data_IF_031604337523
#
_entry.id   IF_031604337523
#
_cell.length_a   1.000
_cell.length_b   1.000
_cell.length_c   1.000
_cell.angle_alpha   90.00
_cell.angle_beta   90.00
_cell.angle_gamma   90.00
#
_symmetry.space_group_name_H-M   'P 1'
#
loop_
_entity.id
_entity.type
_entity.pdbx_description
1 polymer ?
#
# COMPACT_ATOMS: atom_id res chain seq x y z
N UNK A 1 19.24 0.97 17.51
CA UNK A 1 18.42 -0.09 16.82
C UNK A 1 16.97 0.30 16.89
N UNK A 2 15.65 0.32 16.11
CA UNK A 2 14.18 0.88 16.61
C UNK A 2 14.38 -0.64 17.37
N UNK A 3 13.04 -0.88 18.34
CA UNK A 3 12.22 -1.61 18.80
C UNK A 3 11.66 -2.77 18.10
N UNK A 4 11.84 -4.16 18.01
CA UNK A 4 11.59 -4.69 17.31
C UNK A 4 9.84 -4.82 17.41
N UNK A 5 9.18 -4.28 16.03
CA UNK A 5 7.64 -4.54 16.48
C UNK A 5 7.07 -6.11 16.98
N UNK A 6 6.31 -5.97 17.40
CA UNK A 6 5.50 -7.10 18.39
C UNK A 6 4.85 -7.98 17.30
N UNK A 7 5.67 -9.62 17.49
CA UNK A 7 4.98 -10.59 16.11
C UNK A 7 3.32 -10.75 15.06
N UNK A 8 2.32 -10.28 16.67
CA UNK A 8 1.49 -10.48 16.20
C UNK A 8 0.57 -9.22 15.85
N UNK A 9 1.36 -7.79 15.40
CA UNK A 9 1.18 -7.17 14.56
C UNK A 9 1.25 -7.24 13.25
N UNK A 10 2.72 -7.72 13.50
CA UNK A 10 2.86 -8.21 12.09
C UNK A 10 2.17 -9.14 11.46
N UNK A 11 1.37 -10.35 12.01
CA UNK A 11 0.87 -11.58 11.22
C UNK A 11 -0.46 -10.90 11.05
N UNK A 12 -1.14 -9.65 11.99
CA UNK A 12 -2.25 -8.96 11.69
C UNK A 12 -1.87 -8.32 10.15
N UNK A 13 -1.26 -7.58 9.62
CA UNK A 13 -0.64 -6.82 8.77
C UNK A 13 -0.91 -7.81 7.46
N UNK A 14 -0.13 -8.95 7.63
CA UNK A 14 0.32 -9.78 6.85
C UNK A 14 -0.93 -10.56 6.27
N UNK A 15 -2.03 -11.04 7.11
CA UNK A 15 -3.45 -11.37 7.32
C UNK A 15 -4.02 -10.10 6.38
N UNK A 16 -4.08 -9.28 6.64
CA UNK A 16 -4.72 -7.94 5.98
C UNK A 16 -4.45 -7.98 4.46
N UNK A 17 -2.92 -8.09 4.03
CA UNK A 17 -2.87 -7.62 2.81
C UNK A 17 -2.49 -9.03 1.94
N UNK A 18 -2.68 -9.71 2.30
CA UNK A 18 -3.31 -11.08 1.60
C UNK A 18 -4.77 -11.15 1.49
N UNK A 19 -5.64 -10.45 2.21
CA UNK A 19 -7.39 -10.37 1.92
C UNK A 19 -7.25 -9.68 0.84
N UNK A 20 -6.62 -8.53 0.96
CA UNK A 20 -6.80 -6.93 0.15
C UNK A 20 -6.37 -7.77 -1.45
N UNK A 21 -4.92 -8.25 -1.39
CA UNK A 21 -4.42 -8.85 -2.75
C UNK A 21 -5.55 -10.00 -3.10
N UNK A 22 -5.82 -11.09 -2.17
CA UNK A 22 -7.14 -12.00 -2.57
C UNK A 22 -8.10 -11.35 -3.43
N UNK A 23 -8.94 -10.00 -2.55
CA UNK A 23 -9.91 -9.47 -2.94
C UNK A 23 -9.54 -8.77 -4.76
N UNK A 24 -8.86 -7.88 -4.78
CA UNK A 24 -8.23 -7.53 -5.76
C UNK A 24 -7.67 -8.30 -7.02
N UNK A 25 -7.37 -9.35 -6.71
CA UNK A 25 -7.17 -10.59 -7.45
C UNK A 25 -8.41 -10.78 -7.95
N UNK A 26 -9.77 -11.27 -7.42
CA UNK A 26 -11.11 -11.36 -8.20
C UNK A 26 -11.39 -10.22 -8.96
N UNK A 27 -11.23 -9.59 -8.55
CA UNK A 27 -11.65 -7.74 -9.35
C UNK A 27 -10.82 -8.32 -10.41
N UNK A 28 -9.67 -8.14 -10.35
CA UNK A 28 -9.10 -8.29 -12.02
C UNK A 28 -9.32 -9.97 -13.05
N UNK A 29 -10.30 -10.60 -12.07
CA UNK A 29 -10.21 -12.17 -12.60
C UNK A 29 -11.87 -11.77 -13.54
N UNK A 30 -12.64 -10.77 -12.45
CA UNK A 30 -14.20 -10.63 -13.15
C UNK A 30 -13.79 -9.43 -14.21
N UNK A 31 -12.68 -8.77 -14.12
CA UNK A 31 -12.47 -7.36 -15.27
C UNK A 31 -11.76 -7.85 -16.36
N UNK A 32 -10.83 -9.05 -16.57
CA UNK A 32 -10.21 -9.78 -17.93
C UNK A 32 -11.39 -10.52 -18.12
N UNK A 33 -12.11 -11.15 -17.33
CA UNK A 33 -13.27 -11.85 -17.69
C UNK A 33 -14.56 -11.27 -18.59
N UNK A 34 -14.54 -9.92 -18.46
CA UNK A 34 -15.31 -9.46 -19.15
C UNK A 34 -14.67 -8.13 -20.71
N UNK A 35 -13.47 -8.22 -20.46
CA UNK A 35 -12.55 -7.94 -21.70
C UNK A 35 -12.59 -8.85 -22.72
N UNK A 36 -12.27 -10.46 -22.43
CA UNK A 36 -11.83 -11.83 -22.94
C UNK A 36 -13.75 -12.05 -23.44
N UNK A 37 -14.59 -12.22 -22.13
CA UNK A 37 -15.77 -12.73 -22.99
C UNK A 37 -16.99 -11.96 -23.35
N UNK A 38 -17.06 -11.28 -24.34
CA UNK A 38 -18.32 -10.50 -24.64
C UNK A 38 -19.50 -11.14 -24.82
N UNK A 39 -20.29 -10.97 -23.57
CA UNK A 39 -21.92 -11.49 -22.85
C UNK A 39 -22.52 -11.24 -24.59
N UNK A 40 -22.86 -12.38 -25.19
CA UNK A 40 -23.99 -13.21 -26.09
C UNK A 40 -22.93 -13.48 -27.35
N UNK A 41 -21.95 -13.32 -27.71
CA UNK A 41 -20.77 -13.56 -28.37
C UNK A 41 -20.61 -15.61 -28.39
N UNK A 42 -21.05 -16.01 -29.34
CA UNK A 42 -20.68 -17.54 -28.87
C UNK A 42 -19.07 -18.06 -29.10
N UNK A 43 -18.46 -17.07 -29.45
CA UNK A 43 -17.05 -17.27 -29.37
C UNK A 43 -16.11 -16.34 -28.20
N UNK A 44 -15.28 -16.55 -27.32
CA UNK A 44 -14.44 -15.73 -27.05
C UNK A 44 -14.14 -14.42 -27.93
N UNK A 45 -14.37 -13.84 -27.98
CA UNK A 45 -13.98 -12.71 -28.57
C UNK A 45 -13.65 -11.11 -27.86
N UNK A 46 -12.27 -10.61 -27.95
CA UNK A 46 -11.71 -9.57 -27.31
C UNK A 46 -12.77 -8.34 -27.53
N UNK A 47 -13.16 -8.04 -26.48
CA UNK A 47 -14.50 -6.81 -26.75
C UNK A 47 -13.32 -5.11 -26.32
N UNK A 48 -13.28 -4.80 -27.43
CA UNK A 48 -12.46 -3.57 -27.24
C UNK A 48 -13.13 -2.78 -26.45
N UNK A 49 -14.38 -2.45 -26.39
CA UNK A 49 -15.30 -1.54 -25.84
C UNK A 49 -15.28 -1.43 -24.71
N UNK A 50 -14.59 -2.54 -23.94
CA UNK A 50 -13.98 -2.39 -22.16
C UNK A 50 -12.98 -2.20 -21.96
N UNK A 51 -12.47 -1.97 -23.45
CA UNK A 51 -10.55 -1.75 -23.03
C UNK A 51 -10.19 -0.41 -21.87
N UNK A 52 -11.04 0.71 -22.17
CA UNK A 52 -10.76 1.86 -21.63
C UNK A 52 -11.04 1.59 -20.38
N UNK A 53 -12.13 1.01 -19.69
CA UNK A 53 -12.40 0.48 -18.77
C UNK A 53 -11.31 -0.63 -17.79
N UNK A 54 -10.94 -1.28 -18.52
CA UNK A 54 -10.04 -1.97 -17.81
C UNK A 54 -8.85 -1.74 -17.80
N UNK A 55 -8.22 -0.63 -18.77
CA UNK A 55 -6.91 0.15 -18.24
C UNK A 55 -7.32 0.96 -17.46
N UNK A 56 -8.58 1.85 -17.00
CA UNK A 56 -8.79 2.97 -15.90
C UNK A 56 -8.54 1.99 -15.05
N UNK A 57 -9.09 0.62 -14.73
CA UNK A 57 -8.66 -0.10 -13.58
C UNK A 57 -7.57 -0.46 -13.00
N UNK A 58 -6.95 -1.38 -14.05
CA UNK A 58 -5.16 -1.23 -13.97
C UNK A 58 -4.47 -0.32 -13.31
N UNK A 59 -4.73 0.72 -14.16
CA UNK A 59 -4.16 1.81 -13.31
C UNK A 59 -4.13 2.43 -12.38
N UNK A 60 -5.86 2.11 -11.41
CA UNK A 60 -5.77 2.51 -9.77
C UNK A 60 -5.94 0.99 -9.16
N UNK A 61 -6.09 0.06 -9.73
CA UNK A 61 -5.86 -1.06 -8.94
C UNK A 61 -4.39 -0.88 -8.24
N UNK A 62 -3.46 -0.81 -9.23
CA UNK A 62 -1.76 -1.23 -8.95
C UNK A 62 -1.31 -0.09 -7.73
N UNK A 63 -1.26 1.40 -7.87
CA UNK A 63 -0.82 2.15 -7.12
C UNK A 63 -1.41 2.38 -5.47
N UNK A 64 -3.04 2.04 -5.39
CA UNK A 64 -3.67 1.46 -4.55
C UNK A 64 -3.31 0.57 -3.92
N UNK A 65 -3.05 -0.97 -4.15
CA UNK A 65 -2.28 -1.58 -3.47
C UNK A 65 -1.08 -1.22 -2.89
N UNK A 66 -0.13 -0.64 -3.91
CA UNK A 66 1.33 -0.28 -3.43
C UNK A 66 0.85 0.53 -2.28
N UNK A 67 0.50 1.39 -2.43
CA UNK A 67 0.14 2.70 -1.54
C UNK A 67 -0.64 1.96 -0.21
N UNK A 68 -1.76 1.16 0.12
CA UNK A 68 -2.28 0.47 1.13
C UNK A 68 -1.29 -0.29 1.77
N UNK A 69 -0.52 -1.01 1.17
CA UNK A 69 0.35 -2.12 1.79
C UNK A 69 1.89 -0.76 2.56
N UNK A 70 2.39 -0.32 1.78
CA UNK A 70 3.30 0.30 2.16
C UNK A 70 2.37 1.61 4.01
N UNK A 71 1.50 2.18 3.17
CA UNK A 71 1.21 2.54 4.44
C UNK A 71 0.53 1.75 5.61
N UNK A 72 0.21 0.50 5.76
CA UNK A 72 -0.01 -0.39 6.74
C UNK A 72 1.22 -0.32 7.67
N UNK A 73 2.56 -0.56 6.52
CA UNK A 73 4.14 -0.63 6.98
C UNK A 73 4.74 0.12 7.67
N UNK A 74 4.40 1.43 6.94
CA UNK A 74 4.63 2.87 7.52
C UNK A 74 4.18 3.25 8.51
N UNK A 75 2.91 3.24 8.75
CA UNK A 75 2.07 3.13 10.27
C UNK A 75 2.47 2.13 11.30
N UNK A 76 2.47 1.02 10.70
CA UNK A 76 2.28 -0.15 12.21
C UNK A 76 3.75 -0.23 12.36
N UNK A 77 4.64 -1.13 11.65
CA UNK A 77 5.93 -1.47 11.53
C UNK A 77 7.20 -0.51 11.60
N UNK A 78 6.92 0.83 10.94
CA UNK A 78 8.21 1.98 11.32
C UNK A 78 7.76 3.17 12.10
N UNK A 79 6.72 2.79 12.26
CA UNK A 79 6.68 4.36 13.77
C UNK A 79 6.92 3.58 14.61
N UNK A 80 8.31 4.56 15.00
CA UNK A 80 8.83 4.32 16.66
C UNK A 80 8.41 4.88 17.51
N UNK A 81 7.74 6.07 17.48
CA UNK A 81 7.17 6.66 18.91
C UNK A 81 5.22 7.01 18.72
N UNK A 82 4.79 6.28 17.91
CA UNK A 82 3.73 6.61 18.03
C UNK A 82 3.02 5.32 18.81
N UNK A 83 2.25 5.96 20.05
CA UNK A 83 1.17 4.31 20.17
C UNK A 83 -0.08 4.90 19.59
N UNK A 84 -0.27 3.65 18.64
CA UNK A 84 -1.27 4.02 17.86
C UNK A 84 -2.86 3.18 19.29
N UNK A 85 -3.87 4.15 18.93
CA UNK A 85 -4.61 3.92 19.76
C UNK A 85 -5.53 2.46 19.54
N UNK A 86 -5.63 1.86 20.29
CA UNK A 86 -6.56 0.40 20.00
C UNK A 86 -7.39 0.34 18.71
N UNK A 87 -7.41 -0.15 18.00
CA UNK A 87 -8.93 -0.22 17.08
C UNK A 87 -8.47 0.37 15.57
N UNK A 88 -7.17 1.41 15.44
CA UNK A 88 -7.17 2.19 14.17
C UNK A 88 -6.53 0.84 13.48
N UNK A 89 -6.45 -0.21 13.47
CA UNK A 89 -5.63 -1.38 12.52
C UNK A 89 -6.83 -1.64 11.89
N UNK A 90 -8.09 -1.86 12.76
CA UNK A 90 -9.24 -2.20 12.25
C UNK A 90 -9.92 -1.36 11.49
N UNK A 91 -10.35 -0.24 11.50
CA UNK A 91 -10.57 0.79 10.79
C UNK A 91 -10.06 0.92 9.18
N UNK A 92 -8.54 0.79 9.61
CA UNK A 92 -7.87 0.67 8.44
C UNK A 92 -8.25 -0.47 7.49
N UNK A 93 -8.20 -1.68 8.34
CA UNK A 93 -8.73 -2.72 7.50
C UNK A 93 -10.57 -2.84 6.73
N UNK A 94 -11.30 -2.01 8.09
CA UNK A 94 -12.54 -1.84 7.31
C UNK A 94 -12.83 -1.10 5.99
N UNK A 95 -11.91 -0.50 6.24
CA UNK A 95 -11.46 1.09 4.88
C UNK A 95 -10.87 0.27 3.82
N UNK A 96 -10.09 -0.42 3.87
CA UNK A 96 -9.21 -0.89 2.99
C UNK A 96 -10.01 -2.32 2.09
N UNK A 97 -10.51 -2.87 3.33
CA UNK A 97 -11.67 -3.62 2.46
C UNK A 97 -12.94 -3.19 1.21
N UNK A 98 -13.23 -2.40 1.74
CA UNK A 98 -14.39 -1.56 1.18
C UNK A 98 -13.69 -0.73 -0.03
N UNK A 99 -12.70 -0.36 -0.16
CA UNK A 99 -11.99 -0.41 -1.25
C UNK A 99 -11.79 -1.09 -2.36
N UNK A 100 -10.87 -2.00 -1.78
CA UNK A 100 -11.06 -3.76 -2.75
C UNK A 100 -12.34 -4.45 -3.01
N UNK A 101 -13.61 -4.23 -2.31
CA UNK A 101 -14.84 -4.35 -2.90
C UNK A 101 -15.22 -3.57 -4.05
N UNK A 102 -14.95 -2.16 -3.96
CA UNK A 102 -15.26 -1.17 -4.69
C UNK A 102 -14.78 -1.45 -6.11
N UNK A 103 -13.28 -2.23 -6.54
CA UNK A 103 -12.85 -2.97 -7.35
C UNK A 103 -13.79 -3.54 -8.17
N UNK A 104 -13.82 -4.64 -7.72
CA UNK A 104 -14.99 -5.67 -8.01
C UNK A 104 -16.11 -5.21 -8.24
N UNK A 105 -17.08 -4.37 -7.44
CA UNK A 105 -17.92 -3.39 -8.05
C UNK A 105 -17.63 -2.83 -9.81
N UNK A 106 -16.44 -2.18 -9.71
CA UNK A 106 -16.07 -1.23 -10.92
C UNK A 106 -15.78 -2.15 -12.07
N UNK A 107 -15.41 -3.61 -11.70
CA UNK A 107 -15.23 -4.83 -12.55
C UNK A 107 -16.55 -5.29 -12.89
N UNK A 108 -17.20 -5.24 -12.38
CA UNK A 108 -18.67 -5.70 -12.57
C UNK A 108 -19.37 -4.42 -12.98
N UNK A 109 -19.45 -3.23 -13.37
CA UNK A 109 -19.88 -2.31 -14.31
C UNK A 109 -19.29 -1.98 -15.67
N UNK A 110 -18.59 -2.80 -15.95
CA UNK A 110 -17.85 -2.64 -17.16
C UNK A 110 -19.30 -2.32 -18.45
N UNK A 111 -19.07 -1.66 -19.25
CA UNK A 111 -19.74 -0.70 -20.52
C UNK A 111 -20.95 0.18 -19.82
N UNK A 112 -20.74 -0.02 -18.38
CA UNK A 112 -21.64 0.93 -17.99
C UNK A 112 -21.29 2.81 -17.58
N UNK A 113 -22.21 3.33 -18.17
CA UNK A 113 -21.48 4.74 -17.63
C UNK A 113 -21.08 4.91 -15.74
N UNK A 114 -22.28 4.34 -15.08
CA UNK A 114 -21.79 4.47 -13.60
C UNK A 114 -20.45 3.56 -13.32
N UNK A 115 -19.72 2.94 -14.04
CA UNK A 115 -18.20 3.17 -14.01
C UNK A 115 -17.34 3.70 -13.47
N UNK A 116 -17.56 5.10 -14.03
CA UNK A 116 -16.33 5.91 -13.83
C UNK A 116 -17.11 6.89 -12.58
N UNK A 117 -18.43 7.26 -12.57
CA UNK A 117 -18.92 7.48 -11.17
C UNK A 117 -18.60 7.05 -10.09
N UNK A 118 -18.42 5.37 -10.43
CA UNK A 118 -17.73 4.67 -9.25
C UNK A 118 -16.57 5.03 -8.93
N UNK A 119 -15.40 5.04 -9.76
CA UNK A 119 -14.63 5.45 -9.56
C UNK A 119 -14.09 6.63 -9.25
N UNK A 120 -14.40 7.27 -9.66
CA UNK A 120 -14.76 8.78 -8.99
C UNK A 120 -15.15 9.03 -7.84
N UNK A 121 -15.84 8.13 -7.40
CA UNK A 121 -16.40 8.26 -5.92
C UNK A 121 -15.64 7.65 -4.94
N UNK A 122 -14.48 6.24 -5.72
CA UNK A 122 -13.47 5.49 -5.17
C UNK A 122 -12.46 6.93 -4.69
N UNK A 123 -11.91 7.69 -5.28
CA UNK A 123 -11.07 8.26 -5.99
C UNK A 123 -10.88 9.44 -4.26
N UNK A 124 -12.39 9.86 -4.19
CA UNK A 124 -12.84 10.91 -3.45
C UNK A 124 -12.93 10.01 -2.22
N UNK A 125 -13.30 9.04 -1.96
CA UNK A 125 -13.15 8.21 -0.69
C UNK A 125 -11.65 7.60 -0.25
N UNK A 126 -10.84 7.40 -1.30
CA UNK A 126 -9.68 7.70 -0.86
C UNK A 126 -8.66 9.01 -0.25
N UNK A 127 -9.17 10.32 -1.16
CA UNK A 127 -8.84 10.79 -0.62
C UNK A 127 -9.29 11.73 0.87
N UNK A 128 -10.54 11.15 0.89
CA UNK A 128 -11.20 12.11 2.34
C UNK A 128 -10.22 10.91 3.29
N UNK A 129 -10.27 9.65 2.88
CA UNK A 129 -9.00 8.93 4.08
C UNK A 129 -7.98 8.57 4.63
N UNK A 130 -7.33 9.39 3.37
CA UNK A 130 -5.70 10.40 3.47
C UNK A 130 -5.64 11.03 4.06
N UNK A 131 -6.73 12.22 4.13
CA UNK A 131 -7.40 13.32 4.72
C UNK A 131 -7.56 13.14 6.44
N UNK A 132 -8.20 12.44 6.46
CA UNK A 132 -8.17 11.52 8.13
C UNK A 132 -6.97 10.95 8.64
N UNK A 133 -6.28 10.54 7.66
CA UNK A 133 -5.01 9.88 7.89
C UNK A 133 -3.43 10.52 8.20
N UNK A 134 -3.98 11.63 7.45
CA UNK A 134 -2.91 12.99 7.89
C UNK A 134 -3.31 13.40 8.73
N UNK A 135 -4.26 13.88 9.23
CA UNK A 135 -4.59 14.41 10.69
C UNK A 135 -3.39 14.03 11.82
N UNK A 136 -3.44 12.43 11.65
CA UNK A 136 -2.63 11.70 12.30
C UNK A 136 -1.26 11.84 12.35
N UNK A 137 -0.69 11.91 10.83
CA UNK A 137 0.33 11.66 10.25
C UNK A 137 0.60 12.49 8.94
N UNK A 138 1.45 13.58 9.60
CA UNK A 138 0.57 15.07 8.21
C UNK A 138 2.30 14.79 7.43
N UNK A 139 3.26 14.34 7.73
CA UNK A 139 4.50 14.68 6.58
C UNK A 139 4.80 13.90 5.21
N UNK A 140 4.05 12.99 5.23
CA UNK A 140 4.10 12.33 3.93
C UNK A 140 2.50 11.49 3.26
N UNK A 141 1.38 12.50 3.58
CA UNK A 141 0.40 11.92 2.96
C UNK A 141 -0.90 13.05 2.52
N UNK A 142 -0.21 14.28 2.39
CA UNK A 142 -0.98 15.41 1.69
C UNK A 142 -1.02 14.96 0.47
N UNK A 143 0.18 14.82 -0.77
CA UNK A 143 0.55 14.84 -1.60
C UNK A 143 -0.38 14.20 -2.11
N UNK A 144 -0.26 12.83 -1.69
CA UNK A 144 -1.15 11.55 -2.50
C UNK A 144 -2.65 12.03 -2.29
N UNK A 145 -3.22 12.56 -1.08
CA UNK A 145 -4.97 13.11 -0.95
C UNK A 145 -5.03 14.33 -2.02
N UNK A 146 -3.75 15.25 -2.45
CA UNK A 146 -4.20 15.81 -3.30
C UNK A 146 -4.18 15.57 -4.70
N UNK A 147 -3.21 14.15 -4.56
CA UNK A 147 -3.55 13.69 -6.51
C UNK A 147 -4.98 13.22 -6.67
N UNK A 148 -5.49 11.86 -5.67
CA UNK A 148 -6.91 11.51 -5.51
C UNK A 148 -7.57 12.70 -5.88
N UNK A 149 -8.11 13.75 -5.08
CA UNK A 149 -8.21 14.57 -5.10
C UNK A 149 -8.56 15.35 -6.31
N UNK A 150 -7.53 15.78 -7.11
CA UNK A 150 -7.44 16.40 -8.18
C UNK A 150 -7.93 15.86 -9.08
N UNK A 151 -7.89 14.09 -9.34
CA UNK A 151 -8.23 13.56 -10.48
C UNK A 151 -9.74 12.64 -10.15
N UNK A 152 -9.90 12.85 -9.22
CA UNK A 152 -11.77 13.03 -9.01
C UNK A 152 -12.22 13.99 -9.26
N UNK A 153 -12.01 15.23 -9.08
CA UNK A 153 -12.68 16.55 -9.87
C UNK A 153 -12.64 16.20 -11.34
N UNK A 154 -11.17 15.75 -11.33
CA UNK A 154 -10.87 16.25 -13.55
C UNK A 154 -12.50 15.19 -13.48
N UNK A 155 -12.77 13.86 -13.18
CA UNK A 155 -13.20 13.01 -13.59
C UNK A 155 -15.43 13.35 -13.76
N UNK A 156 -15.05 14.47 -12.80
CA UNK A 156 -16.59 14.77 -12.09
C UNK A 156 -16.72 15.67 -12.84
N UNK A 157 -15.76 16.49 -13.48
CA UNK A 157 -15.90 17.80 -14.23
C UNK A 157 -16.48 17.03 -16.11
N UNK A 158 -15.35 16.10 -15.88
CA UNK A 158 -15.89 15.49 -17.27
C UNK A 158 -16.81 14.71 -17.67
N UNK A 159 -17.31 13.83 -16.71
CA UNK A 159 -18.83 13.30 -16.69
C UNK A 159 -19.88 14.13 -16.27
N UNK A 160 -19.82 15.66 -15.87
CA UNK A 160 -20.66 16.56 -15.49
C UNK A 160 -21.34 17.24 -16.93
N UNK A 161 -20.02 18.17 -18.08
CA UNK A 161 -20.06 18.33 -18.60
C UNK A 161 -20.96 18.02 -19.92
N UNK A 162 -20.64 16.38 -20.05
CA UNK A 162 -20.95 15.37 -21.07
C UNK A 162 -20.77 16.49 -22.68
N UNK A 163 -19.71 16.50 -23.04
CA UNK A 163 -19.85 17.77 -24.09
C UNK A 163 -18.46 17.00 -24.98
N UNK A 164 -18.36 15.80 -24.90
CA UNK A 164 -17.74 15.32 -25.74
C UNK A 164 -18.65 14.04 -26.22
N UNK A 165 -18.42 13.49 -27.45
CA UNK A 165 -18.63 12.74 -28.74
C UNK A 165 -18.75 11.52 -27.97
N UNK A 166 -19.96 10.79 -27.57
CA UNK A 166 -19.99 9.14 -27.36
C UNK A 166 -18.90 8.64 -27.61
N UNK A 167 -18.13 7.90 -26.49
CA UNK A 167 -16.96 7.20 -26.16
C UNK A 167 -15.68 7.65 -26.23
N UNK A 168 -15.81 8.96 -26.66
CA UNK A 168 -14.43 9.78 -26.74
C UNK A 168 -14.40 10.17 -25.08
N UNK A 169 -15.29 10.45 -24.25
CA UNK A 169 -15.51 10.67 -22.71
C UNK A 169 -14.67 9.42 -21.96
N UNK A 170 -15.00 8.15 -22.31
CA UNK A 170 -14.46 6.68 -21.71
C UNK A 170 -12.92 6.83 -21.77
N UNK A 171 -11.98 7.27 -23.24
CA UNK A 171 -10.64 7.26 -23.33
C UNK A 171 -10.57 8.32 -22.74
N UNK A 172 -10.64 9.64 -22.46
CA UNK A 172 -10.43 11.10 -21.64
C UNK A 172 -10.04 10.51 -20.39
N UNK A 173 -11.46 9.59 -19.74
CA UNK A 173 -11.25 9.19 -17.97
C UNK A 173 -10.23 7.96 -17.75
N UNK A 174 -10.40 7.55 -18.80
CA UNK A 174 -9.28 6.21 -18.92
C UNK A 174 -7.58 7.29 -18.77
N UNK A 175 -7.93 8.19 -19.38
CA UNK A 175 -6.07 8.85 -19.96
C UNK A 175 -6.32 9.55 -18.25
N UNK A 176 -7.04 10.29 -17.93
CA UNK A 176 -6.76 11.27 -16.04
C UNK A 176 -6.81 10.31 -15.40
N UNK A 177 -7.16 8.79 -15.25
CA UNK A 177 -6.12 7.60 -14.99
C UNK A 177 -4.84 6.97 -14.81
N UNK A 178 -4.38 7.36 -15.50
CA UNK A 178 -3.41 6.68 -16.65
C UNK A 178 -2.22 8.17 -15.92
N UNK A 179 -2.53 9.28 -16.36
CA UNK A 179 -1.92 10.21 -15.61
C UNK A 179 -1.80 10.19 -14.23
N UNK A 180 -3.11 10.28 -13.67
CA UNK A 180 -3.16 9.96 -12.16
C UNK A 180 -1.54 8.86 -11.60
N UNK A 181 -2.01 8.11 -11.94
CA UNK A 181 -0.90 6.57 -11.79
C UNK A 181 0.53 7.25 -12.20
N UNK A 182 0.88 8.01 -13.23
CA UNK A 182 2.17 7.96 -13.70
C UNK A 182 2.96 9.59 -12.56
N UNK A 183 1.80 10.35 -12.04
CA UNK A 183 1.85 11.51 -11.45
C UNK A 183 2.40 10.95 -10.16
N UNK A 184 1.75 10.05 -9.62
CA UNK A 184 1.82 9.05 -8.47
C UNK A 184 2.97 8.62 -7.79
N UNK A 185 3.52 7.58 -8.98
CA UNK A 185 4.63 6.82 -9.17
C UNK A 185 5.67 8.19 -9.42
N UNK A 186 5.73 9.05 -9.88
CA UNK A 186 6.82 10.16 -10.12
C UNK A 186 7.15 10.80 -8.83
N UNK A 187 6.16 11.17 -8.31
CA UNK A 187 6.42 12.33 -6.88
C UNK A 187 6.43 11.04 -5.94
N UNK A 188 6.21 10.09 -5.71
CA UNK A 188 6.25 9.45 -4.42
C UNK A 188 6.93 8.28 -4.75
N UNK A 189 8.01 8.19 -5.92
CA UNK A 189 8.94 7.29 -5.80
C UNK A 189 9.45 6.32 -4.70
N UNK A 190 10.30 7.66 -3.66
CA UNK A 190 11.26 6.95 -2.56
C UNK A 190 10.28 6.05 -1.38
N UNK A 191 9.28 6.58 -1.66
CA UNK A 191 7.71 6.19 -0.76
C UNK A 191 7.58 4.66 -0.94
N UNK A 192 7.18 4.31 -2.34
CA UNK A 192 7.49 3.35 -2.78
C UNK A 192 8.56 2.26 -2.94
N UNK A 193 9.88 2.85 -3.83
CA UNK A 193 10.97 2.23 -4.07
C UNK A 193 12.00 3.07 -2.57
N UNK A 194 12.34 2.33 -1.62
CA UNK A 194 13.04 3.06 -0.82
C UNK A 194 14.52 2.65 -1.00
N UNK A 195 14.93 1.72 -2.16
CA UNK A 195 16.05 1.48 -2.05
C UNK A 195 16.85 2.73 -2.78
N UNK A 196 17.98 3.07 -1.76
CA UNK A 196 18.97 3.67 -2.41
C UNK A 196 19.59 5.05 -0.86
N UNK A 197 18.84 4.70 0.20
CA UNK A 197 19.54 5.13 1.57
C UNK A 197 20.11 4.79 1.98
N UNK A 198 20.19 3.25 2.10
CA UNK A 198 21.39 2.78 3.10
C UNK A 198 22.75 3.29 1.85
N UNK A 199 23.48 4.26 2.75
CA UNK A 199 24.59 4.52 2.17
C UNK A 199 25.55 3.16 3.23
N UNK A 200 25.94 2.08 2.64
CA UNK A 200 26.45 1.41 3.09
C UNK A 200 27.51 1.84 4.36
N UNK A 201 27.64 1.64 5.05
CA UNK A 201 28.45 2.14 6.16
C UNK A 201 29.86 2.11 6.45
N UNK A 202 30.11 3.96 5.78
CA UNK A 202 31.11 4.70 5.71
C UNK A 202 32.17 3.52 6.17
N UNK A 203 32.98 3.34 5.20
CA UNK A 203 34.37 2.26 6.16
C UNK A 203 34.94 3.48 7.25
N UNK A 204 34.59 4.30 7.60
CA UNK A 204 35.51 5.34 8.35
C UNK A 204 35.76 4.94 9.59
N UNK A 205 34.99 3.85 10.15
CA UNK A 205 34.62 3.51 11.74
C UNK A 205 35.51 2.31 11.94
N UNK A 206 36.18 1.74 10.98
CA UNK A 206 36.82 0.54 10.85
C UNK A 206 38.72 0.80 10.78
N UNK A 207 38.76 1.98 10.72
CA UNK A 207 40.35 2.89 10.33
C UNK A 207 40.99 3.58 11.87
N UNK A 208 40.10 3.47 13.04
CA UNK A 208 39.91 4.12 13.98
C UNK A 208 39.95 2.68 15.43
N UNK A 209 39.54 2.33 15.63
CA UNK A 209 39.41 1.16 16.50
C UNK A 209 40.98 0.15 16.42
N UNK A 210 41.47 0.11 14.96
CA UNK A 210 42.56 -0.80 14.87
C UNK A 210 43.63 0.20 15.88
N UNK A 211 43.92 1.18 15.79
CA UNK A 211 44.95 2.54 16.40
C UNK A 211 44.78 2.73 17.69
N UNK A 212 44.08 2.38 18.72
CA UNK A 212 43.72 2.23 19.98
C UNK A 212 44.49 0.86 20.55
N UNK A 213 44.63 -0.32 20.07
CA UNK A 213 44.80 -1.77 20.45
C UNK A 213 46.30 -1.94 20.31
N UNK A 214 47.30 -0.92 20.04
CA UNK A 214 48.45 -1.39 20.92
C UNK A 214 49.13 -0.65 21.67
N UNK A 215 48.18 -1.14 22.73
CA UNK A 215 48.95 -0.55 24.33
C UNK A 215 49.77 -1.66 24.58
N UNK A 216 51.02 -1.66 25.81
CA UNK A 216 52.33 -2.31 26.13
C UNK A 216 51.50 -3.57 27.22
N UNK A 217 52.03 -4.86 26.72
CA UNK A 217 51.96 -6.46 27.09
C UNK A 217 52.22 -5.79 28.85
N UNK A 218 50.49 -5.60 29.69
CA UNK A 218 50.89 -6.17 31.54
C UNK A 218 49.93 -6.93 31.40
N UNK A 219 50.40 -8.29 32.23
CA UNK A 219 50.23 -8.69 32.97
C UNK A 219 48.95 -9.39 33.62
N UNK A 220 48.95 -10.59 34.25
CA UNK A 220 47.77 -10.66 35.04
C UNK A 220 47.02 -12.12 34.94
N UNK A 221 47.48 -13.13 35.45
CA UNK A 221 46.84 -14.37 35.87
C UNK A 221 46.22 -14.14 37.06
N UNK A 222 44.47 -14.19 37.06
CA UNK A 222 44.22 -15.21 38.21
C UNK A 222 42.70 -16.10 37.58
N UNK A 223 43.09 -17.55 37.21
CA UNK A 223 41.83 -17.70 37.39
C UNK A 223 40.71 -17.49 38.66
N UNK A 224 39.67 -17.92 38.11
CA UNK A 224 38.28 -17.77 39.17
C UNK A 224 37.71 -19.60 39.38
N UNK A 225 37.69 -20.25 39.59
CA UNK A 225 36.92 -21.79 38.98
C UNK A 225 35.36 -21.39 39.06
N UNK A 226 35.04 -22.36 38.00
CA UNK A 226 33.15 -22.91 38.17
C UNK A 226 32.96 -22.88 39.41
N UNK A 227 31.64 -22.37 39.22
CA UNK A 227 30.47 -22.94 39.68
C UNK A 227 28.81 -23.30 39.43
N UNK A 228 28.38 -24.43 38.80
CA UNK A 228 27.81 -24.82 38.32
C UNK A 228 26.63 -25.24 39.37
N UNK A 229 25.56 -26.17 39.85
CA UNK A 229 24.22 -25.53 38.76
C UNK A 229 23.35 -25.41 40.10
N UNK A 230 22.34 -24.83 40.08
CA UNK A 230 20.87 -25.08 41.17
C UNK A 230 19.43 -24.91 40.34
N UNK A 231 19.01 -26.60 40.26
CA UNK A 231 17.32 -26.71 40.37
C UNK A 231 16.58 -25.84 41.32
N UNK A 232 15.02 -25.64 40.21
CA UNK A 232 14.20 -25.75 41.43
C UNK A 232 13.01 -25.90 40.15
N UNK A 233 11.81 -26.68 39.89
CA UNK A 233 11.12 -27.23 40.32
C UNK A 233 9.69 -26.27 39.94
N UNK A 234 9.08 -26.81 39.40
CA UNK A 234 7.59 -27.56 39.33
C UNK A 234 6.95 -26.57 39.65
N UNK A 235 5.63 -26.11 39.33
CA UNK A 235 3.87 -26.29 39.35
C UNK A 235 3.35 -26.56 38.50
N UNK A 236 2.72 -27.47 38.41
CA UNK A 236 1.26 -28.20 37.60
C UNK A 236 0.06 -27.46 38.63
N UNK A 237 -0.44 -26.58 37.42
CA UNK A 237 -2.19 -26.48 37.55
C UNK A 237 -2.87 -26.80 36.23
N UNK A 238 -3.53 -27.73 35.94
CA UNK A 238 -4.85 -28.03 35.83
C UNK A 238 -5.20 -27.17 34.91
#
# INVERSE_FOLDING_TARGET
MPPTPPKDIEKSIDSLQRIHALVSALALGEAVRRLVLNPGAADAAFNTEALPQFLALVCTIVPFYHGMHRHLEDTYLFATDARHPKGVLLIDFVVFLAEASTFFALAALFKSPNFFWLLAGLLTFDALWGGVTALINPATKFRWCLLNFGAAVAMFVVLSLNVFRPGMDVWLLTLVAGVRTILDYSTHWRFYFPFGDEQPPSAQTVGEENKAAVGPTANGRNHKPEESPTTSSETQRV
#
